data_IF_002496562275
#
_entry.id   IF_002496562275
#
_cell.length_a   1.000
_cell.length_b   1.000
_cell.length_c   1.000
_cell.angle_alpha   90.00
_cell.angle_beta   90.00
_cell.angle_gamma   90.00
#
_symmetry.space_group_name_H-M   'P 1'
#
loop_
_entity.id
_entity.type
_entity.pdbx_description
1 polymer ?
#
# COMPACT_ATOMS: atom_id res chain seq x y z
N UNK A 1 6.18 -36.40 -15.40
CA UNK A 1 5.38 -36.29 -13.62
C UNK A 1 6.16 -35.31 -13.14
N UNK A 2 5.54 -34.55 -13.38
CA UNK A 2 5.86 -32.98 -12.46
C UNK A 2 5.85 -33.09 -10.73
N UNK A 3 6.35 -33.40 -9.98
CA UNK A 3 6.49 -33.49 -8.60
C UNK A 3 5.59 -31.68 -8.24
N UNK A 4 5.16 -32.18 -7.46
CA UNK A 4 4.40 -30.49 -6.65
C UNK A 4 5.53 -29.74 -6.58
N UNK A 5 6.33 -28.68 -6.54
CA UNK A 5 7.15 -27.84 -6.03
C UNK A 5 6.19 -26.96 -4.74
N UNK A 6 6.97 -27.33 -3.68
CA UNK A 6 6.75 -26.80 -2.22
C UNK A 6 7.71 -25.67 -1.42
N UNK A 7 7.24 -24.82 -1.19
CA UNK A 7 8.22 -23.82 -0.65
C UNK A 7 8.04 -23.61 1.36
N UNK A 8 9.26 -23.20 1.45
CA UNK A 8 9.41 -22.80 2.77
C UNK A 8 9.40 -21.25 3.40
N UNK A 9 8.49 -21.13 4.02
CA UNK A 9 8.26 -19.53 4.48
C UNK A 9 9.75 -18.40 4.18
N UNK A 10 11.22 -19.11 4.08
CA UNK A 10 12.29 -18.69 3.75
C UNK A 10 12.14 -18.81 2.25
N UNK A 11 12.24 -19.83 1.43
CA UNK A 11 12.17 -19.64 0.08
C UNK A 11 10.99 -18.86 -0.82
N UNK A 12 10.09 -18.48 0.01
CA UNK A 12 8.95 -17.58 -0.74
C UNK A 12 9.44 -16.51 -0.86
N UNK A 13 9.98 -15.98 1.00
CA UNK A 13 10.54 -14.75 1.18
C UNK A 13 11.69 -14.48 0.21
N UNK A 14 12.99 -15.16 -0.23
CA UNK A 14 13.68 -15.12 -0.84
C UNK A 14 13.30 -14.67 -2.19
N UNK A 15 12.39 -16.01 -2.67
CA UNK A 15 11.88 -15.37 -4.25
C UNK A 15 11.12 -14.42 -4.41
N UNK A 16 10.08 -14.04 -3.61
CA UNK A 16 9.46 -12.69 -3.73
C UNK A 16 9.79 -11.55 -3.21
N UNK A 17 10.89 -11.30 -2.71
CA UNK A 17 11.85 -10.13 -2.37
C UNK A 17 11.13 -9.71 -1.07
N UNK A 18 10.03 -10.03 -0.28
CA UNK A 18 9.43 -9.92 1.11
C UNK A 18 9.51 -10.28 2.33
N UNK A 19 9.49 -9.48 3.23
CA UNK A 19 10.45 -9.97 4.68
C UNK A 19 9.26 -11.59 4.99
N UNK A 20 10.08 -12.05 5.52
CA UNK A 20 8.88 -13.76 5.90
C UNK A 20 8.03 -13.08 7.71
N UNK A 21 8.23 -11.89 8.10
CA UNK A 21 7.11 -11.42 8.57
C UNK A 21 5.71 -10.56 7.64
N UNK A 22 6.21 -10.39 6.53
CA UNK A 22 5.09 -9.82 5.68
C UNK A 22 4.44 -10.97 5.17
N UNK A 23 5.12 -12.26 4.83
CA UNK A 23 4.46 -13.14 4.29
C UNK A 23 3.48 -14.04 5.49
N UNK A 24 4.14 -14.09 7.04
CA UNK A 24 2.90 -13.83 7.79
C UNK A 24 1.70 -12.99 8.26
N UNK A 25 1.76 -11.83 8.16
CA UNK A 25 1.11 -10.69 8.14
C UNK A 25 0.27 -11.30 6.81
N UNK A 26 0.08 -11.27 5.88
CA UNK A 26 -0.97 -11.78 4.73
C UNK A 26 -1.61 -13.04 5.22
N UNK A 27 -0.65 -13.77 6.07
CA UNK A 27 -1.16 -15.40 6.44
C UNK A 27 -2.40 -14.97 7.59
N UNK A 28 -1.69 -14.09 8.42
CA UNK A 28 -3.17 -13.54 9.77
C UNK A 28 -4.30 -12.90 8.90
N UNK A 29 -4.06 -12.23 7.31
CA UNK A 29 -4.95 -11.33 7.10
C UNK A 29 -5.96 -12.58 6.26
N UNK A 30 -5.80 -13.81 6.28
CA UNK A 30 -6.06 -14.73 5.46
C UNK A 30 -6.20 -14.82 3.66
N UNK A 31 -5.18 -13.75 4.02
CA UNK A 31 -4.60 -13.43 2.28
C UNK A 31 -3.96 -14.78 1.50
N UNK A 32 -3.16 -15.48 2.50
CA UNK A 32 -2.79 -16.28 1.99
C UNK A 32 -2.73 -17.53 2.84
N UNK A 33 -2.80 -18.70 2.43
CA UNK A 33 -2.86 -20.39 3.21
C UNK A 33 -1.73 -20.85 2.87
N UNK A 34 -1.91 -22.04 4.12
CA UNK A 34 -0.07 -23.05 3.84
C UNK A 34 -0.82 -24.16 3.26
N UNK A 35 -0.79 -24.63 1.80
CA UNK A 35 -0.73 -25.83 1.60
C UNK A 35 -0.90 -27.31 2.26
N UNK A 36 -0.11 -27.23 3.20
CA UNK A 36 -0.19 -28.27 4.38
C UNK A 36 0.91 -27.85 5.65
N UNK A 37 0.51 -28.71 6.59
CA UNK A 37 2.11 -28.69 7.83
C UNK A 37 2.53 -30.39 7.48
N UNK A 38 3.53 -30.06 7.29
CA UNK A 38 4.51 -31.17 7.52
C UNK A 38 4.45 -31.98 8.78
N UNK A 39 5.32 -33.14 9.10
CA UNK A 39 5.07 -33.93 10.35
C UNK A 39 6.40 -33.34 11.29
N UNK A 40 7.51 -32.09 10.24
CA UNK A 40 8.47 -31.42 10.98
C UNK A 40 7.45 -30.08 11.43
N UNK A 41 5.91 -30.06 11.70
CA UNK A 41 5.01 -28.84 12.21
C UNK A 41 5.45 -27.58 11.17
N UNK A 42 6.36 -27.69 9.84
CA UNK A 42 6.49 -26.26 8.97
C UNK A 42 5.07 -26.17 8.04
N UNK A 43 5.46 -25.38 8.07
CA UNK A 43 3.94 -24.72 6.81
C UNK A 43 4.81 -25.00 5.70
N UNK A 44 3.72 -25.63 4.45
CA UNK A 44 4.78 -25.46 3.09
C UNK A 44 3.16 -24.99 2.32
N UNK A 45 4.11 -24.07 1.35
CA UNK A 45 3.24 -23.27 0.04
C UNK A 45 3.75 -23.73 -0.66
N UNK A 46 2.84 -23.93 -1.87
CA UNK A 46 2.42 -24.13 -3.28
C UNK A 46 3.10 -23.10 -4.25
N UNK A 47 3.19 -23.30 -5.61
CA UNK A 47 2.98 -22.48 -6.31
C UNK A 47 2.00 -21.39 -6.74
N UNK A 48 0.25 -21.78 -6.09
CA UNK A 48 -0.14 -21.03 -6.19
C UNK A 48 -0.26 -19.70 -4.95
N UNK A 49 0.24 -20.38 -4.15
CA UNK A 49 0.81 -19.42 -3.04
C UNK A 49 1.89 -18.21 -3.32
N UNK A 50 2.64 -18.68 -4.28
CA UNK A 50 4.04 -17.54 -4.41
C UNK A 50 3.11 -17.15 -5.57
N UNK A 51 2.39 -17.47 -6.34
CA UNK A 51 1.28 -16.74 -7.78
C UNK A 51 1.00 -15.67 -6.92
N UNK A 52 -0.09 -15.81 -5.76
CA UNK A 52 -0.62 -15.19 -5.23
C UNK A 52 0.23 -13.84 -4.29
N UNK A 53 1.20 -13.99 -3.98
CA UNK A 53 2.02 -13.35 -3.22
C UNK A 53 3.05 -12.22 -4.12
N UNK A 54 2.87 -12.47 -5.64
CA UNK A 54 3.34 -11.74 -6.36
C UNK A 54 2.63 -10.86 -6.79
N UNK A 55 0.98 -11.28 -6.96
CA UNK A 55 -0.12 -10.41 -7.65
C UNK A 55 -0.19 -9.24 -5.99
N UNK A 56 -0.11 -10.16 -4.70
CA UNK A 56 -0.43 -8.89 -3.58
C UNK A 56 0.59 -7.97 -3.96
N UNK A 57 2.11 -8.26 -4.31
CA UNK A 57 3.11 -7.32 -4.06
C UNK A 57 2.68 -6.53 -5.11
N UNK A 58 2.63 -6.58 -6.55
CA UNK A 58 1.85 -6.15 -7.63
C UNK A 58 0.96 -4.72 -7.09
N UNK A 59 -0.21 -5.07 -6.42
CA UNK A 59 -1.07 -4.37 -5.99
C UNK A 59 -0.24 -3.91 -5.17
N UNK A 60 0.40 -4.09 -3.98
CA UNK A 60 0.78 -2.86 -3.12
C UNK A 60 2.03 -1.82 -4.03
N UNK A 61 2.48 -2.69 -5.11
CA UNK A 61 3.80 -1.34 -5.56
C UNK A 61 2.73 -0.11 -6.35
N UNK A 62 1.31 -0.34 -6.89
CA UNK A 62 0.34 0.90 -7.08
C UNK A 62 -0.39 1.32 -5.75
N UNK A 63 -0.02 0.98 -4.63
CA UNK A 63 -0.65 1.75 -3.43
C UNK A 63 -1.81 1.18 -3.36
N UNK A 64 -2.77 0.26 -4.22
CA UNK A 64 -3.39 -0.47 -3.63
C UNK A 64 -3.95 -1.29 -2.36
N UNK A 65 -4.97 -0.92 -1.61
CA UNK A 65 -4.91 -0.92 -0.24
C UNK A 65 -5.48 -2.53 -0.01
N UNK A 66 -5.33 -3.41 1.40
CA UNK A 66 -5.39 -4.54 1.48
C UNK A 66 -6.59 -4.78 1.13
N UNK A 67 -8.00 -3.87 1.69
CA UNK A 67 -9.40 -4.12 1.22
C UNK A 67 -9.38 -4.57 -0.34
N UNK A 68 -8.86 -4.11 -0.87
CA UNK A 68 -9.10 -4.03 -2.39
C UNK A 68 -8.73 -4.66 -3.15
N UNK A 69 -7.36 -5.36 -2.63
CA UNK A 69 -6.49 -6.91 -2.88
C UNK A 69 -7.40 -7.50 -2.55
N UNK A 70 -8.22 -7.79 -1.43
CA UNK A 70 -9.18 -8.82 -1.17
C UNK A 70 -10.38 -8.96 -1.98
N UNK A 71 -10.71 -7.67 -2.10
CA UNK A 71 -12.48 -8.04 -3.45
C UNK A 71 -11.53 -8.62 -4.74
N UNK A 72 -10.43 -7.80 -5.48
CA UNK A 72 -9.54 -8.25 -5.79
C UNK A 72 -9.41 -10.14 -6.50
N UNK A 73 -8.94 -10.67 -5.06
CA UNK A 73 -8.62 -11.99 -4.85
C UNK A 73 -9.94 -12.71 -5.12
N UNK A 74 -10.93 -12.18 -4.49
CA UNK A 74 -12.57 -12.97 -4.55
C UNK A 74 -12.88 -13.00 -5.99
N UNK A 75 -12.56 -11.58 -6.86
CA UNK A 75 -12.94 -12.18 -8.17
C UNK A 75 -12.09 -12.87 -9.04
N UNK A 76 -11.00 -12.62 -8.97
CA UNK A 76 -9.58 -13.92 -9.54
C UNK A 76 -10.30 -15.13 -9.53
N UNK A 77 -11.03 -15.35 -8.51
CA UNK A 77 -11.69 -16.93 -8.38
C UNK A 77 -13.26 -16.99 -8.85
N UNK A 78 -13.70 -16.25 -9.45
CA UNK A 78 -14.42 -16.42 -10.45
C UNK A 78 -14.34 -16.24 -12.31
N UNK A 79 -13.50 -16.72 -12.51
CA UNK A 79 -13.03 -16.73 -14.10
C UNK A 79 -14.32 -16.47 -15.04
N UNK A 80 -15.78 -16.96 -15.06
CA UNK A 80 -16.37 -16.93 -15.65
C UNK A 80 -17.28 -15.49 -15.35
N UNK A 81 -16.82 -14.74 -14.48
CA UNK A 81 -17.46 -13.19 -14.27
C UNK A 81 -17.18 -12.41 -15.29
N UNK A 82 -17.85 -11.11 -15.63
CA UNK A 82 -17.00 -9.68 -16.09
C UNK A 82 -16.28 -9.40 -15.43
N UNK A 83 -15.22 -8.80 -16.20
CA UNK A 83 -13.94 -8.58 -15.62
C UNK A 83 -14.43 -6.57 -15.03
N UNK A 84 -15.80 -5.95 -15.18
CA UNK A 84 -16.37 -4.86 -14.93
C UNK A 84 -15.86 -4.49 -13.52
N UNK A 85 -16.23 -5.70 -12.46
CA UNK A 85 -16.18 -5.35 -11.17
C UNK A 85 -14.85 -4.85 -10.85
N UNK A 86 -13.70 -5.59 -11.86
CA UNK A 86 -11.89 -5.07 -11.53
C UNK A 86 -12.67 -3.87 -12.16
N UNK A 87 -12.87 -3.39 -13.42
CA UNK A 87 -12.42 -2.00 -14.11
C UNK A 87 -12.97 -0.80 -12.59
N UNK A 88 -14.01 -1.64 -12.52
CA UNK A 88 -14.48 -0.76 -11.26
C UNK A 88 -13.59 0.14 -10.41
N UNK A 89 -13.49 -0.83 -9.76
CA UNK A 89 -12.62 -0.90 -8.65
C UNK A 89 -11.22 -0.10 -8.99
N UNK A 90 -10.55 0.00 -9.86
CA UNK A 90 -9.41 0.52 -10.48
C UNK A 90 -9.76 1.84 -11.15
N UNK A 91 -11.23 2.05 -11.65
CA UNK A 91 -11.41 3.44 -11.38
C UNK A 91 -11.35 4.36 -10.22
N UNK A 92 -12.37 4.05 -9.44
CA UNK A 92 -12.06 4.24 -8.09
C UNK A 92 -10.71 4.97 -7.42
N UNK A 93 -10.06 3.55 -7.25
CA UNK A 93 -8.54 4.07 -7.05
C UNK A 93 -8.14 4.78 -8.08
N UNK A 94 -8.12 4.96 -9.13
CA UNK A 94 -7.57 6.32 -9.54
C UNK A 94 -8.12 7.62 -9.13
N UNK A 95 -9.53 7.45 -9.07
CA UNK A 95 -9.69 8.86 -8.78
C UNK A 95 -9.46 9.12 -7.55
N UNK A 96 -9.17 8.40 -6.41
CA UNK A 96 -8.88 8.37 -4.83
C UNK A 96 -7.28 8.91 -5.01
N UNK A 97 -6.18 8.36 -5.98
CA UNK A 97 -5.38 9.27 -6.36
C UNK A 97 -5.37 10.52 -6.47
N UNK A 98 -6.08 10.59 -7.52
CA UNK A 98 -6.28 11.74 -8.25
C UNK A 98 -6.80 12.66 -7.37
N UNK A 99 -7.73 12.61 -6.38
CA UNK A 99 -7.93 13.54 -5.12
C UNK A 99 -6.77 13.79 -4.52
N UNK A 100 -5.90 12.31 -4.22
CA UNK A 100 -4.55 13.03 -3.33
C UNK A 100 -4.06 13.54 -4.13
N UNK A 101 -3.90 14.13 -5.39
CA UNK A 101 -2.66 14.48 -6.09
C UNK A 101 -3.20 16.29 -5.53
N UNK A 102 -4.36 16.35 -5.98
CA UNK A 102 -5.15 17.60 -6.01
C UNK A 102 -4.80 17.82 -4.21
N UNK A 103 -5.18 17.79 -3.62
CA UNK A 103 -4.94 17.95 -1.90
C UNK A 103 -3.65 18.31 -1.98
N UNK A 104 -2.34 17.05 -2.52
CA UNK A 104 -1.16 17.72 -2.14
C UNK A 104 -0.38 18.85 -2.74
N UNK A 105 -0.66 19.02 -4.16
CA UNK A 105 -0.86 19.65 -4.56
C UNK A 105 -1.33 21.05 -4.21
N UNK A 106 -2.42 21.31 -3.54
CA UNK A 106 -2.85 22.21 -2.78
C UNK A 106 -1.64 22.84 -1.62
N UNK A 107 -1.60 21.71 -0.90
CA UNK A 107 -0.49 21.64 0.36
C UNK A 107 0.90 22.39 -0.03
N UNK A 108 1.28 21.82 -1.24
CA UNK A 108 2.59 22.39 -2.07
C UNK A 108 2.37 24.00 -2.07
N UNK A 109 2.01 24.28 -2.63
CA UNK A 109 1.24 26.30 -3.01
C UNK A 109 1.25 26.77 -1.80
N UNK A 110 0.57 26.11 -0.93
CA UNK A 110 0.82 26.46 0.67
C UNK A 110 2.04 26.89 1.33
N UNK A 111 3.17 26.10 1.46
CA UNK A 111 4.09 25.72 1.78
C UNK A 111 5.02 26.47 0.92
N UNK A 112 5.06 27.08 -0.26
CA UNK A 112 5.82 27.87 -1.00
C UNK A 112 5.42 29.07 -0.72
N UNK A 113 4.20 29.75 -0.67
CA UNK A 113 3.43 31.10 -0.44
C UNK A 113 4.13 31.19 1.20
N UNK A 114 4.14 30.13 2.25
CA UNK A 114 4.64 30.09 3.58
C UNK A 114 6.04 30.61 3.21
N UNK A 115 6.92 29.76 2.42
CA UNK A 115 8.49 29.97 2.24
C UNK A 115 8.38 31.77 1.68
N UNK A 116 7.59 31.77 0.83
CA UNK A 116 7.90 33.46 -0.21
C UNK A 116 8.23 34.43 0.91
N UNK A 117 7.32 34.29 2.17
CA UNK A 117 6.71 35.22 3.34
C UNK A 117 8.38 36.00 3.80
N UNK A 118 9.18 35.03 3.67
CA UNK A 118 10.45 35.23 4.81
C UNK A 118 11.83 35.61 3.29
N UNK A 119 12.30 37.17 3.20
CA UNK A 119 13.24 37.06 2.53
C UNK A 119 14.38 36.26 2.90
N UNK A 120 15.48 35.88 2.61
CA UNK A 120 16.95 35.17 3.12
C UNK A 120 17.72 36.25 3.38
N UNK A 121 17.84 36.77 4.75
CA UNK A 121 19.24 37.24 5.56
C UNK A 121 19.16 37.89 6.66
N UNK A 122 17.60 37.55 7.11
CA UNK A 122 17.48 38.03 8.73
C UNK A 122 17.64 37.20 9.91
N UNK A 123 17.69 37.73 11.18
CA UNK A 123 17.49 36.93 12.15
C UNK A 123 16.07 36.39 12.58
N UNK A 124 16.46 34.91 13.24
CA UNK A 124 14.82 34.53 13.56
C UNK A 124 13.78 35.32 14.30
N UNK A 125 14.18 36.14 15.25
CA UNK A 125 13.16 37.39 15.38
C UNK A 125 12.23 38.14 14.67
N UNK A 126 12.90 38.02 13.48
CA UNK A 126 12.54 38.93 11.92
C UNK A 126 11.94 37.68 11.05
N UNK A 127 11.59 36.31 11.38
CA UNK A 127 11.39 35.37 10.86
C UNK A 127 9.65 35.53 10.31
N UNK A 128 9.12 35.66 9.51
CA UNK A 128 7.73 36.16 8.69
C UNK A 128 7.00 34.43 8.86
N UNK A 129 7.91 33.61 8.49
CA UNK A 129 6.98 32.22 8.48
C UNK A 129 7.22 32.05 9.56
N UNK A 130 7.84 32.00 10.63
CA UNK A 130 7.61 31.73 12.61
C UNK A 130 6.35 32.18 12.46
N UNK A 131 6.36 33.80 12.68
CA UNK A 131 5.74 35.08 13.01
C UNK A 131 4.21 34.37 12.65
N UNK A 132 3.94 33.74 10.78
CA UNK A 132 2.88 33.26 10.21
C UNK A 132 2.48 32.40 11.22
N UNK A 133 2.99 30.85 11.30
CA UNK A 133 2.90 29.96 12.07
C UNK A 133 2.21 30.11 13.55
N UNK A 134 2.41 30.90 13.75
CA UNK A 134 2.50 31.15 15.44
C UNK A 134 1.37 31.92 15.20
N UNK A 135 0.68 33.04 14.34
CA UNK A 135 -0.26 33.73 14.09
C UNK A 135 -1.87 33.04 13.62
N UNK A 136 -1.57 32.09 12.76
CA UNK A 136 -2.58 30.97 12.36
C UNK A 136 -3.05 30.06 13.59
N UNK A 137 -2.52 29.84 14.48
CA UNK A 137 -3.35 29.30 15.58
C UNK A 137 -3.95 29.77 16.48
N UNK A 138 -4.64 30.68 16.38
CA UNK A 138 -5.68 31.53 16.93
C UNK A 138 -7.32 31.46 16.11
N UNK A 139 -7.27 30.28 15.03
CA UNK A 139 -7.99 30.08 14.41
C UNK A 139 -8.43 28.78 14.25
N UNK A 140 -8.45 27.59 15.61
CA UNK A 140 -9.15 26.65 15.54
C UNK A 140 -9.92 26.74 17.12
N UNK A 141 -10.88 27.48 16.96
CA UNK A 141 -11.78 27.59 18.26
C UNK A 141 -13.43 27.70 17.79
N UNK A 142 -13.73 26.32 17.24
CA UNK A 142 -15.61 26.73 17.15
C UNK A 142 -15.62 24.87 16.97
#
# INVERSE_FOLDING_TARGET
MNTPKYYLIKELANKTQLSTDTIRFYEKKNLLQPSFRGDNNYRYYDENTFKRLMFIKRCRTLDISLGEIEALLELEQQPSQSCRAVNQLIEQHIEQVTDKIIELQKFQQQLIQLRASCSSTKTIDSCQILKQLESENKEISN
#
